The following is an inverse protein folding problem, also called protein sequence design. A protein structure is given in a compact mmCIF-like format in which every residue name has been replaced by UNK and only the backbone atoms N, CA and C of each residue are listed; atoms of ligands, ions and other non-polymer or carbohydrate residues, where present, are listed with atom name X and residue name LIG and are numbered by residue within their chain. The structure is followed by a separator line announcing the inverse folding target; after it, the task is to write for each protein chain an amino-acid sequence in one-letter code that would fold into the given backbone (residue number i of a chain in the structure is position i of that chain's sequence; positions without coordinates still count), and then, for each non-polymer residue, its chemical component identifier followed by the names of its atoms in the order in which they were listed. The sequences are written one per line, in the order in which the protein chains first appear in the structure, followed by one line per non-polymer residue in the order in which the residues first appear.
data_IF_191937438304
#
_entry.id   IF_191937438304
#
_cell.length_a   1.000
_cell.length_b   1.000
_cell.length_c   1.000
_cell.angle_alpha   90.00
_cell.angle_beta   90.00
_cell.angle_gamma   90.00
#
_symmetry.space_group_name_H-M   'P 1'
#
loop_
_entity.id
_entity.type
_entity.pdbx_description
1 polymer ?
#
# COMPACT_ATOMS: atom_id res chain seq x y z
N UNK A 1 -10.76 -8.03 13.88
CA UNK A 1 -11.35 -8.66 15.58
C UNK A 1 -11.00 -9.45 15.83
N UNK A 2 -9.84 -10.45 15.88
CA UNK A 2 -9.03 -11.17 16.72
C UNK A 2 -7.43 -11.19 17.14
N UNK A 3 -6.79 -10.15 16.06
CA UNK A 3 -5.72 -9.93 16.73
C UNK A 3 -5.54 -8.52 17.40
N UNK A 4 -5.70 -8.75 19.17
CA UNK A 4 -5.53 -8.05 19.67
C UNK A 4 -4.04 -8.18 20.40
N UNK A 5 -3.12 -8.01 20.13
CA UNK A 5 -1.22 -8.04 20.57
C UNK A 5 -0.68 -9.41 21.25
N UNK A 6 -1.59 -10.36 22.31
CA UNK A 6 -1.02 -10.91 22.83
C UNK A 6 -1.27 -12.54 22.03
N UNK A 7 -1.87 -12.33 21.08
CA UNK A 7 -2.17 -13.93 20.21
C UNK A 7 -1.70 -13.76 19.14
N UNK A 8 -0.55 -12.72 17.94
CA UNK A 8 -0.48 -12.90 16.82
C UNK A 8 0.24 -13.87 16.59
N UNK A 9 1.11 -14.20 17.73
CA UNK A 9 2.15 -15.02 17.31
C UNK A 9 1.76 -16.43 17.10
N UNK A 10 0.42 -16.54 17.87
CA UNK A 10 -0.32 -17.96 17.71
C UNK A 10 -0.83 -18.05 16.51
N UNK A 11 -1.62 -16.79 16.26
CA UNK A 11 -2.21 -16.75 14.28
C UNK A 11 -1.26 -17.21 13.50
N UNK A 12 -0.18 -16.14 13.69
CA UNK A 12 0.88 -16.23 12.77
C UNK A 12 1.29 -17.81 12.52
N UNK A 13 2.02 -18.80 13.67
CA UNK A 13 2.10 -19.91 13.67
C UNK A 13 0.95 -20.89 13.31
N UNK A 14 -0.49 -20.73 13.20
CA UNK A 14 -1.31 -21.37 13.01
C UNK A 14 -1.21 -21.29 11.67
N UNK A 15 -1.44 -19.90 10.81
CA UNK A 15 -1.08 -19.52 9.55
C UNK A 15 -0.16 -20.15 8.77
N UNK A 16 0.34 -20.44 9.17
CA UNK A 16 2.18 -20.89 8.71
C UNK A 16 1.57 -22.00 8.17
N UNK A 17 1.40 -23.23 9.44
CA UNK A 17 1.03 -24.58 9.18
C UNK A 17 -0.19 -24.87 8.08
N UNK A 18 -0.89 -23.87 7.59
CA UNK A 18 -2.03 -23.99 6.67
C UNK A 18 -1.89 -24.19 5.43
N UNK A 19 -2.03 -26.05 5.07
CA UNK A 19 -1.69 -25.87 3.81
C UNK A 19 -2.07 -25.51 2.51
N UNK A 20 -3.31 -24.40 2.75
CA UNK A 20 -4.14 -23.57 1.18
C UNK A 20 -4.65 -22.70 2.64
N UNK A 21 -3.78 -22.04 3.15
CA UNK A 21 -4.93 -20.22 3.81
C UNK A 21 -5.69 -19.97 2.44
N UNK A 22 -6.99 -19.28 3.16
CA UNK A 22 -7.83 -18.38 2.47
C UNK A 22 -7.64 -17.55 2.74
N UNK A 23 -8.53 -16.15 1.74
CA UNK A 23 -8.68 -14.96 1.61
C UNK A 23 -8.90 -13.99 2.62
N UNK A 24 -9.62 -15.12 3.98
CA UNK A 24 -9.92 -14.58 5.48
C UNK A 24 -8.87 -14.82 6.13
N UNK A 25 -7.91 -15.82 6.13
CA UNK A 25 -6.82 -16.33 7.03
C UNK A 25 -5.93 -15.19 6.76
N UNK A 26 -5.48 -14.58 5.14
CA UNK A 26 -4.78 -13.69 5.06
C UNK A 26 -4.89 -12.40 5.54
N UNK A 27 -6.24 -11.55 5.63
CA UNK A 27 -6.55 -10.84 6.09
C UNK A 27 -6.37 -10.66 6.73
N UNK A 28 -6.96 -11.49 8.38
CA UNK A 28 -6.39 -11.84 9.70
C UNK A 28 -5.08 -11.21 9.69
N UNK A 29 -4.22 -12.08 9.35
CA UNK A 29 -2.64 -11.75 9.69
C UNK A 29 -2.16 -10.50 9.16
N UNK A 30 -2.78 -10.16 7.65
CA UNK A 30 -2.51 -8.81 7.59
C UNK A 30 -2.99 -7.62 8.34
N UNK A 31 -4.01 -7.54 9.28
CA UNK A 31 -4.68 -6.88 10.00
C UNK A 31 -4.25 -6.75 11.84
N UNK A 32 -3.15 -7.87 11.70
CA UNK A 32 -2.66 -8.37 12.85
C UNK A 32 -1.49 -7.71 13.25
N UNK A 33 -0.80 -7.21 11.84
CA UNK A 33 0.83 -7.19 11.82
C UNK A 33 0.59 -5.25 13.10
N UNK A 34 1.51 -5.23 13.85
CA UNK A 34 1.74 -3.87 14.60
C UNK A 34 2.53 -3.06 14.04
N UNK A 35 3.98 -3.46 12.71
CA UNK A 35 4.51 -2.62 11.95
C UNK A 35 4.32 -2.71 11.06
N UNK A 36 4.87 -1.32 10.19
CA UNK A 36 3.95 -1.08 8.51
C UNK A 36 4.83 -1.85 8.03
N UNK A 37 6.09 -2.27 7.98
CA UNK A 37 7.00 -2.54 7.53
C UNK A 37 6.87 -4.29 7.39
N UNK A 38 6.21 -4.73 8.17
CA UNK A 38 5.93 -6.03 8.44
C UNK A 38 4.82 -6.76 7.86
N UNK A 39 3.88 -5.55 7.65
CA UNK A 39 2.49 -5.94 7.06
C UNK A 39 2.90 -5.63 5.33
N UNK A 40 3.82 -4.86 5.13
CA UNK A 40 3.78 -4.56 3.71
C UNK A 40 4.68 -5.87 3.11
N UNK A 41 5.50 -6.34 3.92
CA UNK A 41 6.31 -7.34 3.26
C UNK A 41 5.63 -8.89 3.33
N UNK A 42 4.60 -9.06 4.10
CA UNK A 42 3.43 -9.65 3.93
C UNK A 42 2.61 -9.63 2.63
N UNK A 43 1.71 -8.43 2.29
CA UNK A 43 1.35 -7.95 1.68
C UNK A 43 2.09 -8.35 -0.01
N UNK A 44 3.58 -7.95 0.21
CA UNK A 44 4.20 -8.19 -0.72
C UNK A 44 4.14 -9.62 -1.31
N UNK A 45 4.55 -10.28 -0.32
CA UNK A 45 4.35 -12.02 -0.61
C UNK A 45 2.91 -12.48 -1.01
N UNK A 46 1.82 -11.61 -0.54
CA UNK A 46 0.73 -12.54 -1.03
C UNK A 46 0.50 -12.15 -2.53
N UNK A 47 0.94 -10.73 -2.96
CA UNK A 47 0.89 -10.18 -4.56
C UNK A 47 1.96 -11.28 -4.69
N UNK A 48 3.00 -11.84 -4.64
CA UNK A 48 4.40 -12.64 -5.59
C UNK A 48 3.31 -14.03 -5.39
N UNK A 49 2.33 -14.57 -4.46
CA UNK A 49 1.85 -15.32 -4.80
C UNK A 49 0.74 -15.60 -5.99
N UNK A 50 0.29 -14.36 -5.99
CA UNK A 50 -1.36 -13.94 -7.32
C UNK A 50 -2.37 -14.38 -6.22
N UNK A 51 -2.43 -13.58 -4.92
CA UNK A 51 -3.54 -14.24 -4.22
C UNK A 51 -4.38 -12.66 -4.40
N UNK A 52 -5.68 -12.92 -4.75
CA UNK A 52 -6.67 -11.73 -5.19
C UNK A 52 -6.65 -10.47 -3.92
N UNK A 53 -6.43 -8.87 -4.02
CA UNK A 53 -6.41 -8.03 -3.16
C UNK A 53 -8.00 -7.78 -3.42
N UNK A 54 -8.49 -7.45 -2.34
CA UNK A 54 -9.70 -6.68 -1.98
C UNK A 54 -9.31 -5.01 -1.22
N UNK A 55 -10.58 -4.50 -1.38
CA UNK A 55 -10.46 -3.50 -0.42
C UNK A 55 -9.77 -3.19 1.10
N UNK A 56 -10.17 -4.42 1.85
CA UNK A 56 -9.25 -4.52 2.90
C UNK A 56 -7.59 -4.27 2.62
N UNK A 57 -7.46 -5.25 1.73
CA UNK A 57 -5.82 -5.72 1.45
C UNK A 57 -5.67 -4.44 1.03
N UNK A 58 -6.21 -3.59 0.31
CA UNK A 58 -5.31 -2.61 0.02
C UNK A 58 -5.17 -1.61 0.77
N UNK A 59 -5.67 -1.75 1.68
CA UNK A 59 -5.65 -1.02 2.86
C UNK A 59 -4.18 -0.88 3.64
N UNK A 60 -3.63 -1.88 3.05
CA UNK A 60 -1.80 -1.74 3.75
C UNK A 60 -1.01 -0.94 2.14
N UNK A 61 -1.67 -0.08 1.71
CA UNK A 61 -1.55 1.20 0.87
C UNK A 61 -0.75 2.25 1.81
N UNK A 62 -1.69 2.56 3.06
CA UNK A 62 -1.06 3.55 3.82
C UNK A 62 0.35 3.64 4.55
N UNK A 63 0.44 2.02 4.82
CA UNK A 63 1.66 1.56 5.41
C UNK A 63 2.85 1.70 4.12
N UNK A 64 2.86 2.07 3.05
CA UNK A 64 3.60 2.41 2.40
C UNK A 64 4.37 3.49 2.06
N UNK A 65 3.50 4.27 2.62
CA UNK A 65 3.89 5.69 3.20
C UNK A 65 5.35 5.99 4.25
N UNK A 66 4.33 5.25 5.41
CA UNK A 66 5.17 5.08 6.34
C UNK A 66 7.07 4.92 6.50
N UNK A 67 6.78 3.45 5.36
CA UNK A 67 8.37 2.85 5.49
C UNK A 67 8.90 3.55 3.86
N UNK A 68 8.45 4.75 2.85
CA UNK A 68 9.21 4.77 2.20
C UNK A 68 8.97 3.98 1.19
N UNK A 69 8.32 3.26 1.28
CA UNK A 69 7.93 1.76 0.08
C UNK A 69 7.64 2.54 -1.46
N UNK A 70 7.86 3.22 -2.08
CA UNK A 70 6.90 3.88 -2.44
C UNK A 70 6.75 3.55 -4.00
N UNK A 71 7.48 2.38 -4.55
CA UNK A 71 7.41 1.54 -5.00
C UNK A 71 6.52 0.24 -5.35
N UNK A 72 5.89 0.20 -4.11
CA UNK A 72 5.28 -1.28 -3.84
C UNK A 72 3.78 -0.40 -3.76
N UNK A 73 4.24 0.67 -2.68
CA UNK A 73 2.56 1.84 -2.80
C UNK A 73 2.04 1.86 -4.40
N UNK A 74 2.86 2.10 -5.34
CA UNK A 74 2.31 2.74 -6.54
C UNK A 74 2.01 1.03 -7.54
N UNK A 75 2.55 0.35 -7.42
CA UNK A 75 1.90 -1.07 -7.87
C UNK A 75 0.44 -1.39 -7.30
N UNK A 76 0.42 -0.97 -6.09
CA UNK A 76 -0.98 -1.21 -5.46
C UNK A 76 -1.83 -0.43 -5.59
N UNK A 77 -1.64 1.33 -6.26
CA UNK A 77 -2.40 2.21 -6.79
C UNK A 77 -3.39 1.77 -7.88
N UNK A 78 -1.84 0.91 -8.75
CA UNK A 78 -2.43 0.19 -9.99
C UNK A 78 -3.71 -0.71 -9.76
N UNK A 79 -3.29 -1.52 -8.70
CA UNK A 79 -4.43 -2.92 -8.43
C UNK A 79 -5.30 -2.14 -8.16
N UNK A 80 -5.64 -1.01 -7.14
CA UNK A 80 -6.63 -0.34 -6.82
C UNK A 80 -7.74 0.14 -7.74
N UNK A 81 -7.24 0.55 -8.53
CA UNK A 81 -7.50 1.61 -9.91
C UNK A 81 -8.07 0.26 -10.68
N UNK A 82 -7.53 -1.02 -10.87
CA UNK A 82 -8.13 -2.00 -12.10
C UNK A 82 -9.12 -2.75 -11.11
N UNK A 83 -9.64 -2.48 -10.07
CA UNK A 83 -10.82 -3.20 -9.19
C UNK A 83 -11.53 -1.95 -8.88
N UNK A 84 -11.37 -1.09 -9.26
CA UNK A 84 -12.37 -0.25 -9.22
C UNK A 84 -12.53 0.47 -7.42
N UNK A 85 -11.51 0.64 -6.92
CA UNK A 85 -11.87 1.09 -5.31
C UNK A 85 -11.14 1.75 -5.77
N UNK A 86 -10.99 2.70 -6.17
CA UNK A 86 -10.65 4.22 -6.18
C UNK A 86 -11.77 5.27 -5.90
N UNK A 87 -13.14 5.11 -5.88
CA UNK A 87 -14.30 5.94 -4.96
C UNK A 87 -14.36 5.75 -3.31
N UNK A 88 -13.43 4.60 -2.91
CA UNK A 88 -13.62 4.37 -1.73
C UNK A 88 -12.98 5.66 -0.83
N UNK A 89 -12.88 6.39 0.04
CA UNK A 89 -12.77 7.42 0.79
C UNK A 89 -11.29 6.96 1.63
N UNK A 90 -11.26 5.65 2.52
CA UNK A 90 -9.98 4.93 3.07
C UNK A 90 -8.83 5.33 2.06
N UNK A 91 -9.29 4.27 0.90
CA UNK A 91 -8.22 4.09 -0.04
C UNK A 91 -7.80 5.68 -0.91
N UNK A 92 -8.26 6.73 -1.09
CA UNK A 92 -8.35 8.03 -1.21
C UNK A 92 -7.06 8.58 -0.36
N UNK A 93 -7.36 8.67 0.52
CA UNK A 93 -6.76 9.35 2.01
C UNK A 93 -5.38 8.62 1.94
N UNK A 94 -5.46 6.98 1.80
CA UNK A 94 -3.63 6.26 1.81
C UNK A 94 -3.18 6.58 0.48
N UNK A 95 -3.90 7.07 -0.10
CA UNK A 95 -3.33 7.42 -1.62
C UNK A 95 -2.22 8.65 -1.24
N UNK A 96 -4.00 9.74 -1.01
CA UNK A 96 -3.04 10.87 -1.07
C UNK A 96 -1.61 10.71 0.13
N UNK A 97 -1.96 10.40 1.48
CA UNK A 97 -0.49 10.09 1.86
C UNK A 97 0.89 9.59 1.32
N UNK A 98 0.61 8.62 0.24
CA UNK A 98 1.40 7.72 -0.33
C UNK A 98 2.36 9.18 -1.38
N UNK A 99 1.32 9.67 -2.01
CA UNK A 99 2.10 10.56 -3.15
C UNK A 99 2.57 11.76 -2.92
N UNK A 100 1.78 12.65 -0.91
CA UNK A 100 2.02 13.42 -0.53
C UNK A 100 4.34 12.68 0.05
N UNK A 101 4.18 11.36 0.39
CA UNK A 101 5.47 11.39 0.67
C UNK A 101 6.82 11.15 -0.50
N UNK A 102 5.95 10.83 -1.71
CA UNK A 102 6.73 10.56 -2.92
C UNK A 102 7.28 12.03 -3.29
N UNK A 103 5.99 13.52 -3.19
CA UNK A 103 6.52 14.46 -3.15
C UNK A 103 7.83 15.50 -2.52
N UNK A 104 7.55 14.60 -0.79
CA UNK A 104 8.17 14.91 -0.23
C UNK A 104 9.99 14.48 -0.67
N UNK A 105 10.01 13.06 -0.98
CA UNK A 105 11.40 12.63 -1.07
C UNK A 105 12.33 13.00 -2.48
N UNK A 106 11.04 13.83 -3.28
CA UNK A 106 11.39 15.01 -4.58
C UNK A 106 12.35 16.27 -4.20
N UNK A 107 11.77 16.69 -3.13
CA UNK A 107 12.31 17.91 -2.56
C UNK A 107 13.66 17.68 -1.69
N UNK A 108 13.76 16.54 -1.23
CA UNK A 108 14.82 16.44 -0.20
C UNK A 108 16.17 15.61 -1.19
N UNK A 109 15.81 15.33 -2.57
CA UNK A 109 17.05 14.85 -3.67
C UNK A 109 18.11 16.03 -3.84
N UNK A 110 19.14 15.97 -3.50
CA UNK A 110 20.18 17.09 -3.59
C UNK A 110 20.58 17.30 -4.70
N UNK A 111 20.37 16.23 -6.10
CA UNK A 111 20.38 16.68 -7.64
C UNK A 111 19.01 16.53 -8.06
N UNK A 112 18.26 17.28 -8.36
CA UNK A 112 17.42 17.59 -9.25
C UNK A 112 17.31 18.10 -10.17
N UNK A 113 17.99 17.44 -11.17
CA UNK A 113 17.96 17.58 -12.61
C UNK A 113 16.72 18.20 -13.15
N UNK A 114 17.28 18.96 -14.71
CA UNK A 114 16.05 19.58 -15.20
C UNK A 114 14.99 18.54 -15.61
N UNK A 115 15.15 17.01 -15.69
CA UNK A 115 14.37 15.88 -16.13
C UNK A 115 13.34 15.60 -14.37
N UNK A 116 13.88 15.60 -13.54
CA UNK A 116 13.23 16.01 -12.36
C UNK A 116 12.10 16.84 -11.87
N UNK A 117 12.32 18.19 -12.23
CA UNK A 117 11.85 19.22 -12.13
C UNK A 117 10.50 19.20 -13.80
N UNK A 118 10.92 18.44 -14.98
CA UNK A 118 9.87 18.88 -15.40
C UNK A 118 8.76 17.91 -15.19
N UNK A 119 9.29 16.51 -14.44
CA UNK A 119 8.46 15.22 -14.73
C UNK A 119 7.49 15.80 -13.37
N UNK A 120 7.57 16.82 -12.28
CA UNK A 120 6.84 17.29 -11.15
C UNK A 120 6.20 18.39 -11.81
N UNK A 121 6.74 19.33 -12.54
CA UNK A 121 5.66 20.59 -13.43
C UNK A 121 4.73 19.48 -14.63
N UNK A 122 4.88 18.59 -15.31
CA UNK A 122 4.00 18.08 -15.84
C UNK A 122 2.99 17.11 -15.39
N UNK A 123 3.38 16.63 -14.43
CA UNK A 123 2.27 15.75 -13.31
C UNK A 123 1.14 17.17 -12.61
N UNK A 124 1.75 18.24 -12.29
CA UNK A 124 0.90 19.17 -11.93
C UNK A 124 0.09 20.07 -12.94
N UNK A 125 0.79 19.77 -14.16
CA UNK A 125 -0.08 20.38 -15.43
C UNK A 125 -1.14 19.89 -15.51
N UNK A 126 -1.10 18.31 -15.93
CA UNK A 126 -1.77 17.46 -15.99
C UNK A 126 -3.07 17.11 -14.74
N UNK A 127 -3.32 17.23 -13.34
CA UNK A 127 -3.92 17.33 -12.43
C UNK A 127 -4.73 18.46 -12.90
N UNK A 128 -4.18 19.71 -13.21
CA UNK A 128 -4.89 20.81 -13.77
C UNK A 128 -6.22 20.67 -14.42
N UNK A 129 -6.12 19.54 -15.46
CA UNK A 129 -6.96 19.14 -16.33
C UNK A 129 -7.80 18.11 -16.52
N UNK A 130 -8.20 17.81 -15.14
CA UNK A 130 -9.62 17.41 -14.64
C UNK A 130 -10.74 18.03 -14.03
N UNK A 131 -11.32 18.48 -14.89
CA UNK A 131 -12.84 19.05 -14.28
C UNK A 131 -13.56 18.20 -14.17
N UNK A 132 -14.08 18.53 -12.79
CA UNK A 132 -15.26 17.50 -12.43
C UNK A 132 -16.24 16.48 -13.31
#
# INVERSE_FOLDING_TARGET
MYCKSREFSKAFSIFDNLANPDTVSYKTIISGFQDSRDALAFAYEMHSAAIVFDAITCSVLAHSADCYELGFGIQLHCLVFKLGLNSELFIGNALVTLYSEAEKVFFVIPQNDLVSWNSILSGYAQEGSFQW
#
